data_IF_779009667114
#
_entry.id   IF_779009667114
#
_cell.length_a   1.000
_cell.length_b   1.000
_cell.length_c   1.000
_cell.angle_alpha   90.00
_cell.angle_beta   90.00
_cell.angle_gamma   90.00
#
_symmetry.space_group_name_H-M   'P 1'
#
loop_
_entity.id
_entity.type
_entity.pdbx_description
1 polymer ?
#
# COMPACT_ATOMS: atom_id res chain seq x y z
N UNK A 1 6.07 15.11 -26.26
CA UNK A 1 6.41 15.86 -25.24
C UNK A 1 5.05 15.73 -24.60
N UNK A 2 4.01 16.27 -24.41
CA UNK A 2 3.15 17.06 -23.35
C UNK A 2 2.67 15.61 -22.86
N UNK A 3 1.71 14.36 -24.41
CA UNK A 3 1.40 13.81 -24.70
C UNK A 3 1.96 12.12 -23.86
N UNK A 4 3.19 12.15 -23.85
CA UNK A 4 4.17 11.41 -23.20
C UNK A 4 4.18 11.60 -21.71
N UNK A 5 4.43 12.69 -21.17
CA UNK A 5 4.08 13.24 -20.04
C UNK A 5 2.91 12.43 -19.21
N UNK A 6 2.05 13.14 -19.89
CA UNK A 6 0.55 12.50 -19.28
C UNK A 6 0.14 10.85 -19.61
N UNK A 7 0.85 9.94 -20.40
CA UNK A 7 0.76 8.79 -20.30
C UNK A 7 1.52 8.36 -19.51
N UNK A 8 2.93 9.30 -19.06
CA UNK A 8 4.09 8.18 -17.53
C UNK A 8 2.66 8.76 -16.84
N UNK A 9 2.30 9.93 -16.52
CA UNK A 9 1.29 9.92 -15.03
C UNK A 9 0.44 9.04 -14.97
N UNK A 10 -0.23 9.19 -16.17
CA UNK A 10 -1.27 7.55 -16.06
C UNK A 10 -0.77 6.24 -15.35
N UNK A 11 0.42 5.99 -16.41
CA UNK A 11 1.19 4.64 -15.78
C UNK A 11 1.42 5.01 -14.13
N UNK A 12 1.69 5.82 -13.52
CA UNK A 12 2.62 6.02 -11.95
C UNK A 12 0.75 5.66 -11.69
N UNK A 13 -0.12 6.32 -11.76
CA UNK A 13 -1.15 6.51 -11.05
C UNK A 13 -1.84 5.05 -10.97
N UNK A 14 -1.58 4.21 -12.44
CA UNK A 14 -2.30 2.66 -12.10
C UNK A 14 -0.94 1.92 -11.58
N UNK A 15 -0.10 1.49 -11.47
CA UNK A 15 0.64 1.85 -10.44
C UNK A 15 0.54 1.60 -9.31
N UNK A 16 0.39 2.64 -8.74
CA UNK A 16 -0.14 2.94 -7.41
C UNK A 16 -1.37 2.45 -6.78
N UNK A 17 -2.60 2.86 -7.75
CA UNK A 17 -3.80 2.49 -7.84
C UNK A 17 -3.48 0.83 -7.16
N UNK A 18 -2.74 -0.10 -7.95
CA UNK A 18 -2.39 -1.20 -7.94
C UNK A 18 -2.15 -2.21 -6.15
N UNK A 19 -1.39 -0.95 -5.85
CA UNK A 19 -0.97 -1.44 -4.27
C UNK A 19 -1.62 -0.25 -2.75
N UNK A 20 -3.41 -0.80 -3.60
CA UNK A 20 -4.24 -0.14 -2.37
C UNK A 20 -3.98 -0.98 -1.05
N UNK A 21 -3.47 -0.32 0.18
CA UNK A 21 -3.42 -0.88 0.99
C UNK A 21 -4.38 -0.82 2.17
N UNK A 22 -5.82 -0.71 2.03
CA UNK A 22 -6.78 -0.01 2.59
C UNK A 22 -7.23 -1.18 4.10
N UNK A 23 -7.08 -2.63 3.19
CA UNK A 23 -7.85 -3.62 3.42
C UNK A 23 -6.90 -4.01 4.31
N UNK A 24 -5.44 -4.90 4.28
CA UNK A 24 -4.45 -4.81 4.95
C UNK A 24 -4.04 -3.61 6.00
N UNK A 25 -4.14 -2.22 6.28
CA UNK A 25 -4.17 -1.17 6.61
C UNK A 25 -5.30 -1.60 7.93
N UNK A 26 -6.60 -2.03 7.89
CA UNK A 26 -7.46 -1.81 8.59
C UNK A 26 -7.73 -3.36 9.27
N UNK A 27 -7.00 -4.45 8.71
CA UNK A 27 -6.56 -5.57 9.49
C UNK A 27 -5.53 -5.17 10.20
N UNK A 28 -4.72 -5.15 9.65
CA UNK A 28 -3.52 -4.67 10.99
C UNK A 28 -3.74 -3.82 12.05
N UNK A 29 -4.46 -2.49 11.69
CA UNK A 29 -4.78 -1.18 13.13
C UNK A 29 -6.10 -1.52 13.40
N UNK A 30 -6.80 -2.04 12.38
CA UNK A 30 -8.37 -2.45 13.41
C UNK A 30 -8.38 -3.78 14.41
N UNK A 31 -7.75 -4.67 13.70
CA UNK A 31 -6.92 -5.84 14.65
C UNK A 31 -6.34 -5.49 16.01
N UNK A 32 -5.81 -4.41 15.80
CA UNK A 32 -4.64 -4.49 17.02
C UNK A 32 -5.67 -3.69 18.14
N UNK A 33 -7.04 -2.58 17.29
CA UNK A 33 -7.28 -2.11 18.22
C UNK A 33 -8.71 -3.17 18.99
N UNK A 34 -9.13 -4.22 17.99
CA UNK A 34 -9.77 -5.04 18.71
C UNK A 34 -9.40 -6.03 19.60
N UNK A 35 -7.84 -6.24 19.78
CA UNK A 35 -7.04 -7.08 20.57
C UNK A 35 -7.30 -6.37 21.48
N UNK A 36 -6.40 -5.05 21.63
CA UNK A 36 -6.32 -4.09 23.08
C UNK A 36 -7.70 -3.90 23.78
N UNK A 37 -8.87 -3.82 22.75
CA UNK A 37 -10.39 -3.36 23.72
C UNK A 37 -10.93 -4.63 24.22
N UNK A 38 -10.73 -6.10 23.40
CA UNK A 38 -11.02 -7.07 24.14
C UNK A 38 -9.78 -7.35 25.61
N UNK A 39 -8.98 -7.06 25.29
CA UNK A 39 -7.51 -7.24 26.50
C UNK A 39 -8.06 -6.25 27.63
N UNK A 40 -8.15 -5.01 27.17
CA UNK A 40 -8.72 -4.54 28.26
C UNK A 40 -9.87 -4.51 28.86
N UNK A 41 -11.03 -5.02 28.34
CA UNK A 41 -12.27 -5.33 29.01
C UNK A 41 -12.03 -6.62 29.55
N UNK A 42 -11.56 -7.70 29.24
CA UNK A 42 -11.27 -8.98 29.68
C UNK A 42 -10.41 -8.88 31.12
N UNK A 43 -9.81 -7.72 31.70
CA UNK A 43 -8.87 -7.28 32.63
C UNK A 43 -10.19 -6.52 33.75
N UNK A 44 -11.20 -6.17 33.29
CA UNK A 44 -12.32 -5.13 33.87
C UNK A 44 -12.77 -6.32 35.25
N UNK A 45 -13.34 -5.59 36.55
CA UNK A 45 -14.22 -6.52 36.98
C UNK A 45 -15.74 -7.36 36.54
N UNK A 46 -15.91 -8.59 36.13
CA UNK A 46 -17.12 -8.97 35.70
C UNK A 46 -17.98 -9.49 36.93
N UNK A 47 -19.45 -9.09 36.87
CA UNK A 47 -20.31 -10.19 37.62
C UNK A 47 -20.58 -11.40 37.39
N UNK A 48 -20.79 -12.29 38.27
CA UNK A 48 -20.60 -13.86 38.42
C UNK A 48 -21.25 -14.65 37.10
N UNK A 49 -22.67 -14.03 36.97
CA UNK A 49 -22.92 -14.30 35.27
C UNK A 49 -22.52 -14.17 34.60
N UNK A 50 -21.83 -13.36 34.01
CA UNK A 50 -20.86 -13.24 33.14
C UNK A 50 -19.62 -13.60 33.38
N UNK A 51 -18.96 -14.15 34.19
CA UNK A 51 -17.50 -14.74 34.61
C UNK A 51 -16.96 -15.78 33.46
N UNK A 52 -17.74 -16.22 32.30
CA UNK A 52 -17.47 -16.15 31.22
C UNK A 52 -16.23 -15.77 30.16
N UNK A 53 -16.81 -14.20 30.00
CA UNK A 53 -16.78 -13.39 29.13
C UNK A 53 -15.29 -12.82 28.77
N UNK A 54 -14.80 -12.85 30.34
CA UNK A 54 -13.04 -12.91 29.66
C UNK A 54 -12.53 -13.53 29.30
N UNK A 55 -13.05 -15.09 29.79
CA UNK A 55 -12.09 -16.34 28.73
C UNK A 55 -12.52 -16.00 26.75
N UNK A 56 -13.64 -15.61 26.69
CA UNK A 56 -14.31 -15.47 25.25
C UNK A 56 -13.65 -14.48 24.39
N UNK A 57 -13.36 -12.77 25.16
CA UNK A 57 -12.65 -12.12 25.31
C UNK A 57 -10.70 -12.07 24.79
N UNK A 58 -10.48 -13.20 25.85
CA UNK A 58 -9.03 -13.56 25.67
C UNK A 58 -8.53 -14.19 24.60
N UNK A 59 -9.58 -15.53 24.08
CA UNK A 59 -9.80 -16.00 22.79
C UNK A 59 -9.91 -15.18 21.71
N UNK A 60 -10.73 -13.99 21.60
CA UNK A 60 -10.76 -13.12 20.29
C UNK A 60 -9.56 -12.58 19.84
N UNK A 61 -8.64 -12.02 21.47
CA UNK A 61 -7.72 -11.12 21.71
C UNK A 61 -6.28 -12.62 20.69
N UNK A 62 -6.37 -13.75 21.34
CA UNK A 62 -5.37 -14.72 20.46
C UNK A 62 -5.55 -14.75 19.11
N UNK A 63 -6.91 -14.96 18.67
CA UNK A 63 -7.34 -15.55 17.46
C UNK A 63 -7.00 -14.10 16.33
N UNK A 64 -7.11 -12.88 16.94
CA UNK A 64 -6.73 -11.49 16.02
C UNK A 64 -5.16 -11.36 15.67
N UNK A 65 -4.19 -11.82 17.14
CA UNK A 65 -2.96 -11.88 17.08
C UNK A 65 -2.45 -12.96 15.96
N UNK A 66 -3.10 -13.98 16.69
CA UNK A 66 -2.83 -15.25 15.64
C UNK A 66 -2.84 -15.07 14.10
N UNK A 67 -4.01 -14.84 13.67
CA UNK A 67 -4.54 -14.87 12.15
C UNK A 67 -3.69 -13.35 11.60
N UNK A 68 -3.38 -12.34 12.45
CA UNK A 68 -2.20 -11.30 11.65
C UNK A 68 -0.65 -11.80 11.64
N UNK A 69 -0.49 -12.42 12.36
CA UNK A 69 1.06 -13.27 12.18
C UNK A 69 1.33 -14.59 11.09
N UNK A 70 -0.25 -15.27 11.28
CA UNK A 70 -0.10 -15.90 9.92
C UNK A 70 -0.07 -15.72 8.95
N UNK A 71 -1.09 -14.19 8.28
CA UNK A 71 -1.20 -13.75 7.24
C UNK A 71 -0.65 -12.45 6.67
N UNK A 72 0.75 -12.06 8.19
CA UNK A 72 1.60 -10.84 7.52
C UNK A 72 1.01 -9.63 7.19
N UNK A 73 -0.48 -9.67 7.76
CA UNK A 73 -0.88 -7.99 7.29
C UNK A 73 -0.16 -6.75 7.19
N UNK A 74 0.37 -6.53 8.89
CA UNK A 74 1.41 -5.44 8.85
C UNK A 74 2.39 -5.61 7.78
N UNK A 75 2.80 -6.90 7.41
CA UNK A 75 4.17 -6.81 6.44
C UNK A 75 3.57 -6.18 4.92
N UNK A 76 2.41 -6.38 4.59
CA UNK A 76 1.77 -6.21 3.34
C UNK A 76 1.42 -5.24 3.56
N UNK A 77 1.07 -4.94 4.51
CA UNK A 77 0.57 -3.40 4.16
C UNK A 77 1.60 -2.32 3.87
N UNK A 78 2.55 -2.60 5.31
CA UNK A 78 4.12 -1.91 4.66
C UNK A 78 4.87 -1.78 3.46
N UNK A 79 4.73 -3.24 2.37
CA UNK A 79 5.06 -3.20 1.57
C UNK A 79 4.18 -1.90 0.50
N UNK A 80 2.80 -2.17 0.36
CA UNK A 80 1.99 -1.85 -0.43
C UNK A 80 2.35 -0.06 0.01
N UNK A 81 2.04 0.53 0.74
CA UNK A 81 3.14 2.06 1.11
C UNK A 81 4.35 2.26 0.57
N UNK A 82 5.13 1.28 0.54
CA UNK A 82 6.14 1.41 -0.21
C UNK A 82 6.21 1.57 -1.13
N UNK A 83 5.47 0.63 -2.41
CA UNK A 83 5.55 0.58 -3.31
C UNK A 83 4.60 2.26 -4.12
N UNK A 84 3.39 2.69 -3.29
CA UNK A 84 2.49 3.09 -3.58
C UNK A 84 3.70 4.54 -2.92
N UNK A 85 4.44 4.54 -2.54
CA UNK A 85 5.43 6.12 -1.88
C UNK A 85 6.41 5.97 -3.08
N UNK A 86 6.87 5.38 -3.53
CA UNK A 86 8.11 5.28 -4.95
C UNK A 86 7.40 5.55 -6.12
N UNK A 87 6.10 5.14 -6.09
CA UNK A 87 5.48 6.02 -7.48
C UNK A 87 4.90 7.40 -7.51
N UNK A 88 4.87 7.18 -6.16
CA UNK A 88 4.68 9.06 -5.83
C UNK A 88 5.49 10.20 -6.12
N UNK A 89 6.83 9.92 -5.57
CA UNK A 89 7.91 10.26 -5.84
C UNK A 89 8.32 10.22 -7.36
N UNK A 90 8.27 9.62 -8.36
CA UNK A 90 8.43 9.96 -9.86
C UNK A 90 7.45 10.67 -9.86
N UNK A 91 5.83 10.40 -9.82
CA UNK A 91 5.13 11.87 -10.26
C UNK A 91 6.11 12.63 -9.78
N UNK A 92 5.72 13.09 -8.48
CA UNK A 92 6.75 14.62 -7.87
C UNK A 92 7.89 15.18 -8.96
N UNK A 93 8.65 14.09 -9.23
CA UNK A 93 10.09 14.23 -10.00
C UNK A 93 9.50 14.53 -11.37
N UNK A 94 8.49 14.12 -12.26
CA UNK A 94 7.79 14.44 -13.55
C UNK A 94 7.17 15.84 -13.22
N UNK A 95 6.40 16.31 -12.13
CA UNK A 95 5.59 17.39 -12.26
C UNK A 95 6.62 18.40 -12.02
N UNK A 96 8.26 18.42 -12.07
CA UNK A 96 9.00 19.33 -11.91
C UNK A 96 10.01 19.53 -13.19
N UNK A 97 9.51 18.30 -13.95
CA UNK A 97 10.16 18.30 -15.24
C UNK A 97 9.88 19.44 -16.27
N UNK A 98 8.98 20.25 -16.15
CA UNK A 98 8.42 21.56 -16.60
C UNK A 98 9.47 22.58 -16.56
N UNK A 99 9.58 22.71 -15.14
CA UNK A 99 10.72 24.02 -14.44
C UNK A 99 12.43 23.26 -15.33
N UNK A 100 12.90 22.16 -16.03
CA UNK A 100 14.25 21.83 -16.45
C UNK A 100 14.19 22.55 -17.82
N UNK A 101 15.58 22.65 -18.24
CA UNK A 101 15.80 22.90 -19.79
C UNK A 101 15.79 21.51 -20.52
N UNK A 102 15.17 21.76 -21.88
CA UNK A 102 14.94 20.64 -22.57
C UNK A 102 15.61 19.63 -22.81
N UNK A 103 17.34 19.54 -22.82
CA UNK A 103 18.05 18.76 -22.59
C UNK A 103 18.05 18.19 -20.96
N UNK A 104 17.82 18.26 -20.00
CA UNK A 104 17.44 18.17 -18.60
C UNK A 104 16.43 17.09 -18.77
N UNK A 105 15.31 17.64 -18.98
CA UNK A 105 14.17 17.30 -19.34
C UNK A 105 13.66 16.15 -19.69
N UNK A 106 14.14 16.10 -20.64
CA UNK A 106 14.95 14.41 -22.07
C UNK A 106 15.29 13.28 -20.91
N UNK A 107 16.40 13.95 -20.08
CA UNK A 107 17.18 12.93 -19.34
C UNK A 107 16.56 12.08 -18.43
N UNK A 108 15.83 13.40 -17.54
CA UNK A 108 15.03 13.21 -16.50
C UNK A 108 13.95 12.10 -16.15
N UNK A 109 13.46 12.36 -17.38
CA UNK A 109 12.23 11.23 -18.18
C UNK A 109 12.32 9.85 -18.33
N UNK A 110 13.82 9.89 -19.40
CA UNK A 110 14.39 8.59 -19.30
C UNK A 110 14.65 8.02 -18.13
N UNK A 111 14.93 8.55 -17.22
CA UNK A 111 15.72 7.72 -15.87
C UNK A 111 13.88 7.66 -15.11
N UNK A 112 13.26 8.83 -15.19
CA UNK A 112 11.78 8.01 -14.72
C UNK A 112 11.46 7.07 -15.15
N UNK A 113 11.40 6.82 -16.58
CA UNK A 113 10.46 5.64 -17.16
C UNK A 113 11.49 4.38 -16.67
N UNK A 114 12.49 4.30 -16.50
CA UNK A 114 13.72 3.52 -16.44
C UNK A 114 12.98 2.35 -14.85
N UNK A 115 13.35 3.72 -14.23
CA UNK A 115 12.78 3.17 -12.28
C UNK A 115 11.47 2.85 -12.38
N UNK A 116 10.00 3.90 -13.31
CA UNK A 116 8.72 2.92 -13.26
C UNK A 116 8.99 1.65 -13.88
N UNK A 117 9.80 1.14 -14.57
CA UNK A 117 10.09 0.04 -15.61
C UNK A 117 10.73 -0.98 -14.34
N UNK A 118 11.55 -0.41 -14.05
CA UNK A 118 12.04 -1.79 -12.67
C UNK A 118 10.78 -1.87 -11.50
N UNK A 119 10.04 -0.72 -11.23
CA UNK A 119 9.31 -1.05 -10.28
C UNK A 119 8.08 -1.92 -10.63
N UNK A 120 8.14 -1.97 -12.31
CA UNK A 120 6.93 -3.30 -12.69
C UNK A 120 7.51 -4.84 -12.81
N UNK A 121 8.93 -4.68 -12.85
CA UNK A 121 9.24 -5.60 -12.95
C UNK A 121 9.89 -6.94 -11.66
N UNK A 122 9.90 -5.78 -10.70
CA UNK A 122 10.35 -6.62 -9.40
C UNK A 122 9.24 -6.65 -8.43
N UNK A 123 7.60 -6.10 -9.04
CA UNK A 123 6.67 -6.55 -8.00
C UNK A 123 5.78 -7.24 -8.81
N UNK A 124 5.87 -8.59 -10.24
CA UNK A 124 4.99 -9.21 -11.02
C UNK A 124 3.81 -8.65 -11.06
N UNK A 125 4.03 -6.92 -11.21
CA UNK A 125 2.35 -6.12 -11.71
C UNK A 125 2.57 -6.08 -12.74
N UNK A 126 1.48 -6.69 -13.84
CA UNK A 126 1.20 -6.64 -14.84
C UNK A 126 1.63 -5.35 -15.62
N UNK A 127 2.74 -4.88 -16.86
CA UNK A 127 2.93 -3.97 -17.29
C UNK A 127 1.80 -3.12 -18.19
N UNK A 128 1.66 -1.46 -17.85
CA UNK A 128 0.25 -1.20 -18.31
C UNK A 128 0.51 -1.45 -19.99
N UNK A 129 -0.89 -2.08 -20.42
CA UNK A 129 -1.56 -2.35 -21.92
C UNK A 129 -1.12 -1.23 -22.17
N UNK A 130 -0.12 -1.63 -23.36
CA UNK A 130 0.53 -0.31 -24.29
C UNK A 130 -0.94 0.19 -24.94
N UNK A 131 -1.26 1.37 -24.32
CA UNK A 131 -2.14 2.33 -25.18
C UNK A 131 -1.84 2.77 -26.64
N UNK A 132 -2.30 1.79 -27.44
CA UNK A 132 -2.08 2.49 -28.99
C UNK A 132 -1.01 1.81 -30.04
N UNK A 133 -0.71 0.50 -29.61
CA UNK A 133 0.27 -0.11 -30.68
C UNK A 133 -0.32 -0.46 -32.06
N UNK A 134 -1.63 -0.38 -32.31
CA UNK A 134 -2.66 -1.05 -33.22
C UNK A 134 -3.08 0.53 -34.37
N UNK A 135 -2.51 1.04 -34.28
CA UNK A 135 -2.50 2.39 -35.47
C UNK A 135 -1.87 2.55 -36.33
#
# INVERSE_FOLDING_TARGET
>A
MAGDIDAIKAAIQEFKGAHNAKLDSFLFNGGTLIALAASIAAAAPWPGDISWAPRVLAGITAFVIGAERTLNFGERWRFHLRMSGAAEALRVRLDHVVLLEEAEAAKEVSVIVRELGELYRSNDVPAPARAGADR
#
